data_IF_658746547200
#
_entry.id   IF_658746547200
#
_cell.length_a   1.000
_cell.length_b   1.000
_cell.length_c   1.000
_cell.angle_alpha   90.00
_cell.angle_beta   90.00
_cell.angle_gamma   90.00
#
_symmetry.space_group_name_H-M   'P 1'
#
loop_
_entity.id
_entity.type
_entity.pdbx_description
1 polymer ?
#
# COMPACT_ATOMS: atom_id res chain seq x y z
N UNK A 1 35.48 -16.43 18.51
CA UNK A 1 36.20 -17.00 16.99
C UNK A 1 35.85 -15.70 16.03
N UNK A 2 35.88 -15.36 15.43
CA UNK A 2 35.68 -14.65 14.33
C UNK A 2 36.14 -14.92 12.83
N UNK A 3 35.18 -15.32 12.05
CA UNK A 3 35.33 -15.93 10.79
C UNK A 3 34.76 -14.98 9.41
N UNK A 4 36.20 -14.38 9.19
CA UNK A 4 36.62 -13.32 8.30
C UNK A 4 36.42 -14.27 6.81
N UNK A 5 35.73 -14.22 5.97
CA UNK A 5 35.40 -14.52 4.87
C UNK A 5 35.52 -13.34 3.42
N UNK A 6 37.32 -12.97 3.57
CA UNK A 6 37.64 -12.19 2.67
C UNK A 6 37.57 -12.97 1.59
N UNK A 7 36.43 -11.92 0.90
CA UNK A 7 36.14 -12.03 -0.65
C UNK A 7 37.26 -11.21 -2.00
N UNK A 8 38.48 -12.15 -2.18
CA UNK A 8 39.10 -11.40 -3.15
C UNK A 8 38.43 -11.46 -4.69
N UNK A 9 38.81 -10.79 -5.58
CA UNK A 9 38.82 -11.08 -6.80
C UNK A 9 37.77 -10.50 -8.09
N UNK A 10 38.54 -9.45 -8.44
CA UNK A 10 39.40 -9.74 -10.02
C UNK A 10 37.98 -8.79 -10.73
N UNK A 11 38.83 -7.78 -10.86
CA UNK A 11 38.21 -6.58 -11.71
C UNK A 11 38.96 -7.15 -13.41
N UNK A 12 38.13 -7.38 -14.60
CA UNK A 12 38.30 -7.62 -15.40
C UNK A 12 37.44 -6.68 -16.29
N UNK A 13 38.31 -5.32 -16.72
CA UNK A 13 37.49 -4.24 -18.22
C UNK A 13 37.60 -4.89 -19.16
N UNK A 14 36.63 -4.44 -19.92
CA UNK A 14 36.67 -4.48 -21.32
C UNK A 14 35.54 -3.22 -21.60
N UNK A 15 36.11 -2.39 -22.54
CA UNK A 15 35.19 -1.42 -23.02
C UNK A 15 34.54 -1.99 -24.46
N UNK A 16 33.44 -1.13 -24.59
CA UNK A 16 33.42 -1.15 -26.09
C UNK A 16 32.24 -0.30 -26.36
N UNK A 17 32.79 0.83 -26.99
CA UNK A 17 32.38 2.31 -27.61
C UNK A 17 31.60 1.51 -28.76
N UNK A 18 29.59 2.20 -28.63
CA UNK A 18 28.85 2.02 -29.22
C UNK A 18 28.26 3.26 -29.45
N UNK A 19 28.57 3.97 -30.22
CA UNK A 19 27.92 5.50 -31.18
C UNK A 19 26.66 4.57 -31.97
N UNK A 20 25.70 5.20 -31.21
CA UNK A 20 24.50 5.49 -31.95
C UNK A 20 23.35 6.24 -31.97
N UNK A 21 23.45 7.73 -33.06
CA UNK A 21 22.20 7.52 -34.13
C UNK A 21 20.88 7.83 -33.37
N UNK A 22 20.63 8.96 -33.57
CA UNK A 22 19.34 9.67 -33.67
C UNK A 22 18.13 8.85 -33.53
N UNK A 23 17.17 8.60 -32.97
CA UNK A 23 16.15 8.23 -33.39
C UNK A 23 14.40 9.19 -32.81
N UNK A 24 14.44 10.22 -33.81
CA UNK A 24 12.76 11.04 -33.64
C UNK A 24 11.51 9.69 -33.96
N UNK A 25 11.15 9.23 -32.68
CA UNK A 25 9.55 8.43 -32.98
C UNK A 25 9.12 9.13 -31.72
N UNK A 26 7.85 9.79 -31.90
CA UNK A 26 7.14 10.05 -30.90
C UNK A 26 6.20 8.83 -31.14
N UNK A 27 5.53 7.94 -29.71
CA UNK A 27 4.49 7.25 -29.82
C UNK A 27 3.79 8.46 -28.90
N UNK A 28 2.67 8.53 -30.00
CA UNK A 28 1.31 8.94 -29.62
C UNK A 28 1.20 8.30 -28.04
N UNK A 29 0.67 8.78 -26.64
CA UNK A 29 1.05 7.82 -25.68
C UNK A 29 -1.27 7.68 -25.87
N UNK A 30 -1.55 7.03 -26.02
CA UNK A 30 -3.29 6.22 -25.46
C UNK A 30 -3.28 6.52 -24.09
N UNK A 31 -4.08 7.78 -23.63
CA UNK A 31 -4.38 7.72 -22.06
C UNK A 31 -5.56 6.78 -21.91
N UNK A 32 -4.65 5.61 -21.39
CA UNK A 32 -5.29 4.99 -20.52
C UNK A 32 -6.32 5.54 -19.47
N UNK A 33 -7.67 6.33 -19.51
CA UNK A 33 -8.53 6.45 -18.44
C UNK A 33 -8.62 5.76 -17.46
N UNK A 34 -7.58 6.16 -16.26
CA UNK A 34 -7.91 5.52 -14.91
C UNK A 34 -9.47 6.14 -14.68
N UNK A 35 -9.91 5.14 -14.24
CA UNK A 35 -11.48 5.38 -13.67
C UNK A 35 -11.49 6.38 -12.48
N UNK A 36 -11.67 7.77 -12.84
CA UNK A 36 -12.18 8.47 -11.52
C UNK A 36 -13.14 7.65 -10.45
N UNK A 37 -12.18 7.69 -9.06
CA UNK A 37 -13.31 7.41 -8.00
C UNK A 37 -14.41 8.11 -8.32
N UNK A 38 -15.44 7.31 -7.91
CA UNK A 38 -16.65 7.96 -7.69
C UNK A 38 -16.80 8.31 -6.50
N UNK A 39 -16.99 10.01 -6.49
CA UNK A 39 -16.86 10.58 -4.78
C UNK A 39 -18.32 9.71 -4.62
N UNK A 40 -18.71 9.19 -3.72
CA UNK A 40 -19.40 8.57 -2.77
C UNK A 40 -18.81 10.10 -1.68
N UNK A 41 -20.39 10.95 -1.28
CA UNK A 41 -20.45 12.09 -0.27
C UNK A 41 -21.08 11.40 0.96
N UNK A 42 -19.84 11.55 1.75
CA UNK A 42 -19.60 11.06 2.90
C UNK A 42 -19.34 12.72 3.51
N UNK A 43 -20.17 12.57 4.10
CA UNK A 43 -20.22 13.94 4.98
C UNK A 43 -18.76 13.44 6.14
N UNK A 44 -18.40 14.11 5.52
CA UNK A 44 -16.53 13.90 6.39
C UNK A 44 -16.63 15.39 6.97
N UNK A 45 -16.17 15.13 8.15
CA UNK A 45 -15.51 16.52 8.89
C UNK A 45 -13.85 16.64 8.22
N UNK A 46 -13.76 17.83 7.82
CA UNK A 46 -12.55 18.25 6.82
C UNK A 46 -11.07 17.83 7.86
N UNK A 47 -11.07 17.45 8.82
CA UNK A 47 -9.62 17.27 9.95
C UNK A 47 -9.47 15.87 9.45
N UNK A 48 -10.39 14.99 9.01
CA UNK A 48 -10.50 13.63 8.73
C UNK A 48 -10.10 12.90 7.46
N UNK A 49 -10.58 13.63 6.79
CA UNK A 49 -10.26 13.45 5.01
C UNK A 49 -8.67 13.21 5.13
N UNK A 50 -8.82 11.58 4.63
CA UNK A 50 -7.74 11.14 3.80
C UNK A 50 -6.48 10.16 5.02
N UNK A 51 -7.04 10.28 6.41
CA UNK A 51 -6.96 9.38 7.18
C UNK A 51 -6.82 8.49 7.54
N UNK A 52 -8.43 8.40 7.23
CA UNK A 52 -9.48 7.09 7.56
C UNK A 52 -9.99 6.34 6.61
N UNK A 53 -10.01 4.98 6.03
CA UNK A 53 -11.09 4.23 5.34
C UNK A 53 -11.72 4.10 6.04
N UNK A 54 -13.56 4.93 5.71
CA UNK A 54 -14.25 4.53 6.01
C UNK A 54 -15.29 3.37 5.72
N UNK A 55 -15.21 2.39 4.77
CA UNK A 55 -15.43 1.84 4.13
C UNK A 55 -14.46 0.07 4.76
N UNK A 56 -13.83 0.24 5.09
CA UNK A 56 -12.64 -0.45 5.83
C UNK A 56 -12.31 -0.86 7.33
N UNK A 57 -12.10 0.44 7.89
CA UNK A 57 -12.49 1.05 9.43
C UNK A 57 -10.84 1.03 9.90
N UNK A 58 -10.13 1.21 8.58
CA UNK A 58 -8.74 1.33 9.00
C UNK A 58 -8.01 2.62 8.93
N UNK A 59 -6.71 2.78 8.67
CA UNK A 59 -6.17 3.84 8.72
C UNK A 59 -5.91 4.24 7.18
N UNK A 60 -6.10 5.02 6.14
CA UNK A 60 -6.05 4.86 4.70
C UNK A 60 -4.91 4.59 3.91
N UNK A 61 -3.32 5.07 4.35
CA UNK A 61 -2.34 4.73 3.95
C UNK A 61 -1.96 3.60 4.17
N UNK A 62 -2.86 2.64 5.21
CA UNK A 62 -2.49 1.29 5.48
C UNK A 62 -3.98 0.51 4.76
N UNK A 63 -4.24 1.35 4.31
CA UNK A 63 -5.77 0.31 3.91
C UNK A 63 -5.03 -1.08 2.79
N UNK A 64 -4.92 -1.98 2.96
CA UNK A 64 -5.34 -2.65 1.54
C UNK A 64 -5.71 -3.34 1.27
N UNK A 65 -6.96 -3.02 1.04
CA UNK A 65 -8.46 -3.03 0.01
C UNK A 65 -8.69 -2.58 -0.49
N UNK A 66 -8.37 -0.43 -0.27
CA UNK A 66 -7.91 0.61 -1.04
C UNK A 66 -6.76 0.62 -2.41
N UNK A 67 -5.53 0.21 -1.50
CA UNK A 67 -4.52 0.19 -2.55
C UNK A 67 -3.34 -1.02 -2.64
N UNK A 68 -3.61 -1.31 -3.82
CA UNK A 68 -2.89 -2.68 -4.16
C UNK A 68 -1.18 -2.89 -4.02
N UNK A 69 -0.55 -1.44 -3.96
CA UNK A 69 0.68 -1.34 -3.31
C UNK A 69 0.62 -2.19 -1.83
N UNK A 70 -0.19 -1.47 -1.26
CA UNK A 70 -0.16 -2.09 0.39
C UNK A 70 -0.65 -3.56 0.53
N UNK A 71 -1.32 -3.94 -0.07
CA UNK A 71 -1.86 -5.49 -0.36
C UNK A 71 -0.38 -6.56 -0.61
N UNK A 72 0.12 -5.91 -1.68
CA UNK A 72 1.06 -6.62 -2.42
C UNK A 72 2.44 -6.31 -0.95
N UNK A 73 2.61 -5.38 -0.15
CA UNK A 73 3.56 -5.13 0.81
C UNK A 73 2.98 -6.42 1.56
N UNK A 74 1.62 -6.43 2.35
CA UNK A 74 1.33 -7.34 2.99
C UNK A 74 1.16 -8.81 2.78
N UNK A 75 1.00 -9.02 1.88
CA UNK A 75 1.39 -10.41 1.00
C UNK A 75 3.12 -10.91 1.13
N UNK A 76 4.20 -9.81 0.70
CA UNK A 76 5.36 -9.82 0.98
C UNK A 76 5.99 -10.50 2.57
N UNK A 77 5.37 -9.96 3.09
CA UNK A 77 5.45 -10.31 4.66
C UNK A 77 4.87 -11.13 5.22
N UNK A 78 4.03 -12.04 4.38
CA UNK A 78 3.19 -13.03 4.48
C UNK A 78 2.33 -13.34 5.54
N UNK A 79 1.78 -11.45 5.76
CA UNK A 79 0.48 -11.37 6.69
C UNK A 79 -0.93 -11.35 5.60
N UNK A 80 -1.13 -12.45 4.94
CA UNK A 80 -3.12 -12.27 4.37
C UNK A 80 -3.73 -13.74 4.57
N UNK A 81 -4.33 -13.26 4.61
CA UNK A 81 -6.05 -13.91 5.01
C UNK A 81 -6.12 -14.83 3.74
N UNK A 82 -5.81 -15.95 3.06
CA UNK A 82 -6.84 -16.44 1.92
C UNK A 82 -7.68 -16.49 1.27
N UNK A 83 -8.82 -16.89 2.68
CA UNK A 83 -10.15 -17.06 3.01
C UNK A 83 -10.80 -15.81 2.61
N UNK A 84 -10.10 -14.78 2.74
CA UNK A 84 -11.22 -13.18 2.91
C UNK A 84 -10.91 -12.46 2.25
N UNK A 85 -9.48 -12.68 1.48
CA UNK A 85 -8.45 -11.98 0.52
C UNK A 85 -8.13 -10.59 1.42
N UNK A 86 -7.21 -10.59 2.33
CA UNK A 86 -6.91 -9.43 2.96
C UNK A 86 -5.97 -9.49 4.10
N UNK A 87 -4.75 -8.55 4.78
CA UNK A 87 -4.07 -8.36 5.44
C UNK A 87 -4.74 -9.52 7.04
N UNK A 88 -4.53 -10.54 7.58
CA UNK A 88 -4.78 -10.86 8.90
C UNK A 88 -4.78 -10.26 10.39
N UNK A 89 -3.76 -9.14 9.81
CA UNK A 89 -3.65 -7.60 10.54
C UNK A 89 -4.67 -7.02 10.68
N UNK A 90 -5.62 -7.13 9.45
CA UNK A 90 -6.99 -6.33 8.97
C UNK A 90 -8.16 -7.08 8.75
N UNK A 91 -8.26 -8.44 8.94
CA UNK A 91 -9.31 -9.01 9.06
C UNK A 91 -10.41 -9.38 10.19
N UNK A 92 -11.19 -8.58 9.81
CA UNK A 92 -12.00 -8.14 11.40
C UNK A 92 -13.12 -9.82 11.01
N UNK A 93 -13.11 -10.65 10.00
CA UNK A 93 -14.10 -11.65 10.03
C UNK A 93 -13.00 -12.38 10.74
N UNK A 94 -12.12 -12.52 10.59
CA UNK A 94 -11.25 -13.98 11.72
C UNK A 94 -11.15 -13.51 12.90
N UNK A 95 -10.62 -11.94 12.79
CA UNK A 95 -10.37 -10.96 14.37
C UNK A 95 -11.03 -10.08 14.41
N UNK A 96 -12.49 -10.39 15.39
CA UNK A 96 -12.77 -9.43 15.22
C UNK A 96 -12.60 -8.12 16.42
N UNK A 97 -11.39 -8.66 16.72
CA UNK A 97 -10.74 -7.53 18.37
C UNK A 97 -10.22 -6.85 17.64
N UNK A 98 -9.63 -6.58 16.43
CA UNK A 98 -8.90 -5.99 15.71
C UNK A 98 -10.18 -4.33 14.99
N UNK A 99 -11.15 -4.59 15.16
CA UNK A 99 -12.20 -3.78 15.02
C UNK A 99 -12.02 -2.06 16.12
N UNK A 100 -11.88 -2.80 17.77
CA UNK A 100 -11.26 -2.23 18.67
C UNK A 100 -10.04 -1.60 18.72
N UNK A 101 -8.89 -1.89 18.07
CA UNK A 101 -7.81 -1.97 18.38
C UNK A 101 -7.72 -0.76 17.38
N UNK A 102 -8.65 -0.63 15.77
CA UNK A 102 -8.39 0.27 14.96
C UNK A 102 -9.12 1.60 15.60
N UNK A 103 -10.01 1.31 15.88
CA UNK A 103 -10.89 2.06 16.54
C UNK A 103 -10.37 3.14 17.76
N UNK A 104 -9.69 2.56 18.52
CA UNK A 104 -8.79 3.17 19.80
C UNK A 104 -7.74 3.83 19.18
N UNK A 105 -6.96 3.61 18.13
CA UNK A 105 -5.97 4.52 16.86
C UNK A 105 -6.57 5.75 16.87
N UNK A 106 -7.83 5.39 16.26
CA UNK A 106 -8.99 6.77 15.61
C UNK A 106 -9.28 7.74 16.65
N UNK A 107 -9.83 7.22 18.14
CA UNK A 107 -9.88 7.44 19.24
C UNK A 107 -9.39 8.61 19.66
N UNK A 108 -7.55 7.76 19.69
CA UNK A 108 -6.10 8.68 20.32
C UNK A 108 -5.82 9.67 19.44
N UNK A 109 -6.11 9.51 17.82
CA UNK A 109 -5.81 10.82 17.37
C UNK A 109 -6.26 12.39 16.59
N UNK A 110 -7.50 11.54 17.12
CA UNK A 110 -9.10 12.62 17.30
C UNK A 110 -9.94 13.04 18.43
N UNK A 111 -9.70 12.26 19.65
CA UNK A 111 -10.63 12.26 20.82
C UNK A 111 -11.77 12.05 20.67
N UNK A 112 -12.34 11.46 19.24
CA UNK A 112 -13.57 10.81 19.10
C UNK A 112 -13.45 9.23 18.36
N UNK A 113 -14.97 9.10 18.43
CA UNK A 113 -15.07 7.75 18.04
C UNK A 113 -15.08 7.63 16.42
N UNK A 114 -14.09 6.43 15.52
CA UNK A 114 -14.37 6.65 14.33
C UNK A 114 -15.69 6.79 13.78
N UNK A 115 -16.12 6.79 12.37
CA UNK A 115 -17.25 6.50 11.62
C UNK A 115 -17.69 5.19 11.87
N UNK A 116 -18.94 5.04 11.65
CA UNK A 116 -19.23 3.76 11.22
C UNK A 116 -19.13 2.92 10.18
N UNK A 117 -18.20 1.87 10.25
CA UNK A 117 -18.02 0.93 8.36
C UNK A 117 -19.21 1.14 7.74
N UNK A 118 -19.20 1.24 6.53
CA UNK A 118 -19.83 0.99 5.41
C UNK A 118 -19.92 -0.19 5.06
N UNK A 119 -20.84 -1.54 5.13
CA UNK A 119 -20.81 -2.71 5.40
C UNK A 119 -21.78 -2.72 4.07
#
# INVERSE_FOLDING_TARGET
>A
MLNQKKWTGSVLALGITLVFLSGCGAPTGQGEANPKPTETTSTANPDQEGWWCPEHGVPEGECALCSAKVAADFKKKGDWCKEHDRPESQCFICHPELADKFASRYEAKFGKKPPAREE
#
